data_IF_953642744901
#
_entry.id   IF_953642744901
#
_cell.length_a   1.000
_cell.length_b   1.000
_cell.length_c   1.000
_cell.angle_alpha   90.00
_cell.angle_beta   90.00
_cell.angle_gamma   90.00
#
_symmetry.space_group_name_H-M   'P 1'
#
loop_
_entity.id
_entity.type
_entity.pdbx_description
1 polymer ?
#
# COMPACT_ATOMS: atom_id res chain seq x y z
N UNK A 1 16.57 -0.86 -4.80
CA UNK A 1 15.28 -1.41 -4.89
C UNK A 1 14.51 -0.33 -5.02
N UNK A 2 13.78 0.11 -6.30
CA UNK A 2 12.91 1.25 -5.61
C UNK A 2 11.39 1.01 -4.61
N UNK A 3 11.69 1.31 -3.45
CA UNK A 3 10.96 1.44 -2.27
C UNK A 3 9.68 1.98 -2.01
N UNK A 4 8.45 0.95 -3.23
CA UNK A 4 7.46 1.65 -4.17
C UNK A 4 6.19 1.26 -2.77
N UNK A 5 6.45 0.15 -1.66
CA UNK A 5 5.45 0.12 -0.70
C UNK A 5 5.47 0.93 0.87
N UNK A 6 5.53 2.24 1.07
CA UNK A 6 6.02 2.97 1.75
C UNK A 6 4.60 3.27 3.09
N UNK A 7 4.88 3.78 4.13
CA UNK A 7 3.74 4.51 4.80
C UNK A 7 3.44 5.55 4.56
N UNK A 8 4.80 6.30 4.19
CA UNK A 8 4.42 7.79 4.00
C UNK A 8 5.69 7.95 2.64
N UNK A 9 5.60 8.77 1.86
CA UNK A 9 6.17 9.31 0.28
C UNK A 9 6.27 10.87 0.36
N UNK A 10 6.89 11.77 0.24
CA UNK A 10 7.68 12.76 0.03
C UNK A 10 7.01 13.04 -1.77
N UNK A 11 6.74 12.54 -2.35
CA UNK A 11 5.97 12.39 -3.97
C UNK A 11 6.31 10.80 -4.27
N UNK A 12 4.89 10.44 -4.72
CA UNK A 12 4.49 9.37 -4.83
C UNK A 12 4.90 8.81 -6.06
N UNK A 13 5.36 7.74 -5.76
CA UNK A 13 6.18 6.85 -7.10
C UNK A 13 5.02 6.16 -7.89
N UNK A 14 5.95 6.66 -9.26
CA UNK A 14 4.97 5.26 -10.10
C UNK A 14 4.73 4.34 -10.09
N UNK A 15 3.09 4.21 -9.45
CA UNK A 15 2.83 2.73 -9.06
C UNK A 15 2.21 2.19 -10.55
N UNK A 16 2.02 0.76 -10.99
CA UNK A 16 1.39 0.17 -11.47
C UNK A 16 -0.04 0.88 -12.03
N UNK A 17 -0.45 0.90 -13.07
CA UNK A 17 -1.96 0.92 -13.07
C UNK A 17 -2.72 0.26 -13.17
N UNK A 18 -3.73 0.19 -11.95
CA UNK A 18 -5.04 -1.04 -12.09
C UNK A 18 -5.61 -1.39 -13.32
N UNK A 19 -5.80 -0.76 -13.70
CA UNK A 19 -6.49 -1.01 -14.75
C UNK A 19 -6.26 -1.10 -16.05
N UNK A 20 -4.81 -1.21 -16.57
CA UNK A 20 -4.53 -1.32 -18.03
C UNK A 20 -3.10 -2.67 -17.67
N UNK A 21 -2.46 -2.32 -16.39
CA UNK A 21 -1.12 -3.02 -15.85
C UNK A 21 -0.05 -2.40 -16.84
N UNK A 22 -0.28 -2.07 -17.74
CA UNK A 22 1.07 -1.37 -18.68
C UNK A 22 0.84 0.15 -18.35
N UNK A 23 0.76 0.77 -17.73
CA UNK A 23 0.71 2.21 -17.65
C UNK A 23 1.23 3.04 -16.24
N UNK A 24 1.91 3.79 -15.97
CA UNK A 24 2.31 4.11 -14.88
C UNK A 24 0.77 5.78 -14.21
N UNK A 25 1.15 5.70 -12.76
CA UNK A 25 0.29 6.30 -12.48
C UNK A 25 1.26 7.79 -11.93
N UNK A 26 0.88 9.08 -12.49
CA UNK A 26 1.46 10.03 -12.20
C UNK A 26 0.62 10.82 -10.99
N UNK A 27 1.32 11.57 -10.18
CA UNK A 27 0.56 12.70 -9.72
C UNK A 27 0.33 13.53 -10.26
N UNK A 28 -0.69 14.14 -10.06
CA UNK A 28 -0.83 15.86 -10.62
C UNK A 28 -0.96 16.93 -9.42
N UNK A 29 0.51 17.50 -9.31
CA UNK A 29 0.71 18.08 -8.10
C UNK A 29 -0.54 19.16 -8.31
N UNK A 30 -1.11 20.16 -8.97
CA UNK A 30 -2.75 20.93 -9.19
C UNK A 30 -3.61 19.99 -8.40
N UNK A 31 -3.92 19.17 -8.33
CA UNK A 31 -5.10 18.27 -7.68
C UNK A 31 -4.47 18.01 -6.29
N UNK A 32 -3.15 17.90 -5.91
CA UNK A 32 -3.31 17.62 -4.40
C UNK A 32 -3.58 19.31 -3.43
N UNK A 33 -4.70 18.77 -2.74
CA UNK A 33 -5.38 19.54 -1.77
C UNK A 33 -4.87 18.99 -0.28
N UNK A 34 -4.48 19.94 0.36
CA UNK A 34 -4.11 19.47 2.07
C UNK A 34 -4.69 20.73 2.77
N UNK A 35 -5.44 20.16 4.23
CA UNK A 35 -6.21 21.01 5.04
C UNK A 35 -5.76 20.85 6.37
N UNK A 36 -5.38 21.69 6.74
CA UNK A 36 -4.88 21.81 8.45
C UNK A 36 -5.73 21.19 9.32
N UNK A 37 -5.89 20.32 10.30
CA UNK A 37 -6.77 19.73 10.80
C UNK A 37 -7.00 21.01 12.24
N UNK A 38 -8.22 21.59 12.32
CA UNK A 38 -8.32 22.61 13.38
C UNK A 38 -7.58 22.23 14.78
N UNK A 39 -7.13 21.10 15.42
CA UNK A 39 -6.74 21.44 16.93
C UNK A 39 -5.21 21.66 16.66
N UNK A 40 -4.56 21.07 15.51
CA UNK A 40 -3.45 21.35 15.01
C UNK A 40 -3.23 23.01 15.24
N UNK A 41 -4.24 23.60 14.43
CA UNK A 41 -4.14 24.74 14.13
C UNK A 41 -4.31 26.37 15.43
N UNK A 42 -5.18 25.20 16.20
CA UNK A 42 -4.72 25.93 17.95
C UNK A 42 -3.71 26.00 18.52
N UNK A 43 -2.72 24.90 18.43
CA UNK A 43 -1.43 24.76 18.89
C UNK A 43 -0.54 25.71 18.22
N UNK A 44 -0.72 26.64 17.10
CA UNK A 44 0.24 27.61 17.07
C UNK A 44 0.15 28.33 17.61
N UNK A 45 -0.65 28.80 18.92
CA UNK A 45 -0.74 29.95 19.85
C UNK A 45 0.37 28.88 20.98
N UNK A 46 0.77 28.00 21.38
CA UNK A 46 1.89 27.66 22.18
C UNK A 46 3.02 28.00 22.07
N UNK A 47 3.52 28.48 23.20
CA UNK A 47 5.30 29.38 22.67
C UNK A 47 6.34 28.43 21.96
N UNK A 48 6.01 27.68 22.39
CA UNK A 48 6.99 26.15 22.32
C UNK A 48 6.63 25.14 20.70
N UNK A 49 5.60 26.12 20.12
CA UNK A 49 5.62 25.26 18.60
C UNK A 49 6.39 25.35 17.64
N UNK A 50 6.38 24.18 17.18
CA UNK A 50 7.33 23.80 16.16
C UNK A 50 6.09 23.50 14.57
N UNK A 51 6.64 23.55 13.50
CA UNK A 51 6.24 22.97 12.20
C UNK A 51 5.98 21.18 12.41
N UNK A 52 6.65 20.23 13.18
CA UNK A 52 6.04 18.96 13.27
C UNK A 52 5.09 18.86 13.84
N UNK A 53 4.12 19.66 14.48
CA UNK A 53 2.90 19.58 15.13
C UNK A 53 1.56 19.56 14.48
N UNK A 54 2.53 20.36 12.93
CA UNK A 54 1.17 20.44 11.68
C UNK A 54 0.45 19.48 11.67
N UNK A 55 -0.68 18.96 11.72
CA UNK A 55 -1.40 17.66 11.09
C UNK A 55 -2.17 18.25 10.22
N UNK A 56 -2.34 17.85 9.14
CA UNK A 56 -2.84 18.10 8.27
C UNK A 56 -3.70 16.66 6.81
N UNK A 57 -5.31 17.27 6.52
CA UNK A 57 -5.92 16.11 5.77
C UNK A 57 -5.90 16.56 4.40
N UNK A 58 -5.40 15.64 3.43
CA UNK A 58 -4.87 15.40 1.97
C UNK A 58 -5.81 14.46 1.11
N UNK A 59 -5.56 15.36 -0.21
CA UNK A 59 -6.48 14.35 -1.15
C UNK A 59 -5.87 14.58 -2.46
N UNK A 60 -5.73 13.57 -3.84
CA UNK A 60 -5.24 14.01 -4.20
C UNK A 60 -5.90 12.87 -5.05
N UNK A 61 -5.35 13.42 -6.91
CA UNK A 61 -5.44 12.35 -7.68
C UNK A 61 -4.33 11.83 -8.43
N UNK A 62 -3.98 10.30 -8.74
CA UNK A 62 -3.13 9.88 -9.81
C UNK A 62 -3.60 9.57 -11.21
N UNK A 63 -3.11 10.13 -12.34
CA UNK A 63 -3.48 9.92 -13.22
C UNK A 63 -2.60 8.87 -14.30
N UNK A 64 -3.00 7.97 -14.98
CA UNK A 64 -2.44 6.82 -15.92
C UNK A 64 -1.95 7.85 -16.99
N UNK A 65 -0.69 7.44 -16.84
CA UNK A 65 -0.06 8.13 -17.94
C UNK A 65 0.10 7.37 -19.83
N UNK A 66 -1.05 6.78 -19.49
CA UNK A 66 -0.95 6.19 -21.02
C UNK A 66 -2.61 6.89 -21.39
N UNK A 67 -2.18 7.45 -22.63
CA UNK A 67 -3.77 8.32 -23.13
C UNK A 67 -4.65 7.23 -23.32
N UNK A 68 -4.94 6.11 -23.88
CA UNK A 68 -5.57 5.56 -24.16
C UNK A 68 -6.55 4.78 -22.76
N UNK A 69 -5.69 4.84 -21.94
CA UNK A 69 -6.37 3.85 -20.24
C UNK A 69 -7.26 5.57 -19.44
N UNK A 70 -6.01 6.15 -19.27
CA UNK A 70 -6.81 7.83 -18.88
C UNK A 70 -7.48 7.52 -17.28
N UNK A 71 -7.40 6.10 -16.48
CA UNK A 71 -7.42 5.27 -15.55
C UNK A 71 -6.95 6.78 -14.34
N UNK A 72 -8.04 6.71 -13.22
CA UNK A 72 -7.90 7.99 -12.19
C UNK A 72 -7.66 7.18 -10.62
N UNK A 73 -6.65 7.27 -10.20
CA UNK A 73 -6.97 6.58 -8.90
C UNK A 73 -7.01 7.94 -7.67
N UNK A 74 -8.05 7.67 -7.16
CA UNK A 74 -8.44 8.61 -5.78
C UNK A 74 -7.55 8.83 -4.59
N UNK A 75 -6.71 9.44 -3.94
CA UNK A 75 -6.09 9.47 -3.15
C UNK A 75 -6.87 9.62 -1.75
N UNK A 76 -6.24 9.21 -0.67
CA UNK A 76 -6.47 10.16 0.88
C UNK A 76 -5.83 10.18 1.68
N UNK A 77 -5.37 10.61 2.92
CA UNK A 77 -4.81 10.66 3.60
C UNK A 77 -4.27 11.86 4.93
N UNK A 78 -3.04 11.65 5.51
CA UNK A 78 -2.59 12.24 5.88
C UNK A 78 -1.16 13.09 5.63
N UNK A 79 -1.29 14.77 5.92
CA UNK A 79 0.55 15.27 5.94
C UNK A 79 0.45 15.51 6.59
N UNK A 80 2.33 15.41 6.97
CA UNK A 80 3.19 16.09 8.17
C UNK A 80 4.45 16.80 7.88
N UNK A 81 4.58 17.37 8.50
CA UNK A 81 6.26 18.13 8.31
C UNK A 81 7.07 17.73 9.44
N UNK A 82 8.37 17.47 8.32
CA UNK A 82 9.32 16.73 9.29
C UNK A 82 10.33 18.32 9.15
N UNK A 83 11.02 18.17 10.49
CA UNK A 83 12.61 19.33 10.77
C UNK A 83 14.05 18.79 11.39
N UNK A 84 14.74 18.92 10.95
CA UNK A 84 16.08 18.22 11.65
C UNK A 84 16.91 19.45 11.13
N UNK A 85 17.84 19.82 11.93
CA UNK A 85 18.81 20.00 11.57
C UNK A 85 20.42 19.09 11.96
N UNK A 86 21.22 18.98 10.83
CA UNK A 86 22.24 18.00 11.34
C UNK A 86 23.54 19.14 10.76
N UNK A 87 24.82 18.82 11.31
CA UNK A 87 25.83 19.17 11.42
C UNK A 87 26.89 18.73 10.24
N UNK A 88 27.19 19.58 8.79
CA UNK A 88 27.54 19.35 7.91
C UNK A 88 28.93 19.53 7.76
N UNK A 89 29.91 18.68 8.29
CA UNK A 89 30.98 18.66 8.13
C UNK A 89 32.32 18.99 7.27
N UNK A 90 31.44 19.11 5.98
CA UNK A 90 31.95 19.62 4.49
C UNK A 90 32.39 21.25 4.39
N UNK A 91 31.08 21.73 5.26
CA UNK A 91 31.02 23.28 5.05
C UNK A 91 30.88 23.24 6.48
N UNK A 92 31.23 23.23 7.36
CA UNK A 92 31.56 23.95 8.87
C UNK A 92 30.36 24.42 9.41
N UNK A 93 29.30 24.16 8.78
CA UNK A 93 28.00 24.30 9.49
C UNK A 93 26.79 23.62 9.77
N UNK A 94 25.67 24.12 10.01
CA UNK A 94 24.46 23.45 10.47
C UNK A 94 23.51 23.90 9.82
N UNK A 95 22.98 22.62 8.77
CA UNK A 95 21.91 22.45 7.86
C UNK A 95 20.77 22.03 8.05
N UNK A 96 19.44 23.09 7.74
CA UNK A 96 18.35 22.60 8.06
C UNK A 96 17.57 21.61 7.06
N UNK A 97 17.11 20.56 7.50
CA UNK A 97 16.06 19.65 6.05
C UNK A 97 14.59 19.94 6.82
N UNK A 98 13.83 20.26 5.91
CA UNK A 98 12.31 20.03 6.03
C UNK A 98 12.09 19.14 4.82
N UNK A 99 11.16 18.26 5.44
CA UNK A 99 10.41 17.48 4.66
C UNK A 99 8.68 17.12 4.78
N UNK A 100 7.81 17.19 3.82
CA UNK A 100 6.49 16.99 3.96
C UNK A 100 6.16 15.97 3.24
N UNK A 101 5.63 14.89 4.39
CA UNK A 101 5.13 13.93 3.86
C UNK A 101 3.91 13.02 3.41
N UNK A 102 3.78 12.68 2.51
CA UNK A 102 2.36 12.32 2.45
C UNK A 102 1.95 10.30 2.79
N UNK A 103 1.02 10.76 4.14
CA UNK A 103 0.69 8.96 4.47
C UNK A 103 -0.27 8.86 4.06
N UNK A 104 -0.79 8.42 3.08
CA UNK A 104 -2.05 7.78 2.11
C UNK A 104 -2.85 6.87 3.48
N UNK A 105 -4.19 6.62 3.24
CA UNK A 105 -4.96 5.77 4.11
C UNK A 105 -5.87 5.06 2.95
N UNK A 106 -6.40 5.54 2.23
CA UNK A 106 -7.30 4.89 0.85
C UNK A 106 -6.32 5.24 -0.49
N UNK A 107 -6.70 4.34 -1.03
CA UNK A 107 -6.38 4.42 -2.95
C UNK A 107 -7.25 3.88 -3.45
N UNK A 108 -7.85 4.47 -4.63
CA UNK A 108 -8.95 3.99 -4.95
C UNK A 108 -9.17 4.43 -6.86
N UNK A 109 -9.37 3.23 -7.72
CA UNK A 109 -9.17 1.74 -7.32
C UNK A 109 -7.17 1.42 -6.75
N UNK A 110 -7.45 0.20 -6.10
CA UNK A 110 -5.98 0.25 -5.31
C UNK A 110 -4.72 0.11 -6.39
N UNK A 111 -3.61 0.67 -6.56
CA UNK A 111 -3.02 0.17 -7.18
C UNK A 111 -2.43 -1.25 -7.14
N UNK A 112 -1.76 -2.15 -8.27
CA UNK A 112 -1.78 -3.21 -8.19
C UNK A 112 0.18 -3.68 -7.17
N UNK A 113 -0.16 -4.04 -6.34
CA UNK A 113 1.22 -3.82 -5.46
C UNK A 113 1.83 -5.65 -5.95
N UNK A 114 1.46 -5.98 -6.31
CA UNK A 114 2.06 -7.10 -7.48
C UNK A 114 1.05 -7.63 -8.81
N UNK A 115 1.43 -8.43 -9.61
CA UNK A 115 0.73 -8.54 -10.70
C UNK A 115 -0.26 -9.90 -10.43
N UNK A 116 -1.15 -8.84 -11.10
CA UNK A 116 -2.51 -9.83 -11.03
C UNK A 116 -2.63 -10.71 -12.31
N UNK A 117 -2.47 -12.34 -11.90
CA UNK A 117 -2.57 -13.01 -13.03
C UNK A 117 -3.70 -13.24 -13.64
N UNK A 118 -3.88 -13.20 -14.86
CA UNK A 118 -4.86 -13.45 -16.01
C UNK A 118 -5.67 -14.69 -15.91
N UNK A 119 -4.89 -15.72 -15.22
CA UNK A 119 -5.22 -17.36 -14.93
C UNK A 119 -6.10 -17.77 -13.64
N UNK A 120 -5.88 -16.68 -12.94
CA UNK A 120 -7.14 -16.41 -11.37
C UNK A 120 -8.26 -16.54 -11.87
N UNK A 121 -9.11 -17.00 -10.84
CA UNK A 121 -10.55 -17.37 -10.89
C UNK A 121 -11.19 -16.23 -10.23
N UNK A 122 -12.36 -15.57 -10.76
CA UNK A 122 -13.04 -14.39 -10.01
C UNK A 122 -13.01 -14.30 -8.59
N UNK A 123 -12.68 -15.58 -7.76
CA UNK A 123 -13.12 -15.15 -6.23
C UNK A 123 -10.98 -14.92 -5.75
N UNK A 124 -10.49 -15.39 -5.95
CA UNK A 124 -8.68 -15.54 -6.30
C UNK A 124 -8.54 -13.61 -6.37
N UNK A 125 -9.20 -13.31 -7.21
CA UNK A 125 -8.79 -12.31 -8.37
C UNK A 125 -9.67 -11.16 -7.24
N UNK A 126 -10.67 -11.37 -6.94
CA UNK A 126 -11.05 -10.46 -5.59
C UNK A 126 -10.14 -10.36 -4.37
N UNK A 127 -10.36 -11.57 -3.97
CA UNK A 127 -9.20 -11.19 -2.57
C UNK A 127 -7.90 -10.87 -2.67
N UNK A 128 -6.87 -10.98 -3.83
CA UNK A 128 -5.78 -10.50 -3.66
C UNK A 128 -6.42 -8.58 -4.61
N UNK A 129 -6.71 -8.56 -4.93
CA UNK A 129 -7.51 -7.01 -5.24
C UNK A 129 -7.90 -6.54 -3.72
N UNK A 130 -8.40 -6.85 -3.01
CA UNK A 130 -9.00 -6.95 -1.82
C UNK A 130 -7.95 -6.05 -0.79
N UNK A 131 -6.71 -7.41 -1.25
CA UNK A 131 -5.87 -6.79 -0.15
C UNK A 131 -4.90 -5.85 -0.75
N UNK A 132 -4.78 -5.46 -1.56
CA UNK A 132 -4.12 -3.99 -2.31
C UNK A 132 -4.90 -2.77 -1.74
N UNK A 133 -6.20 -2.52 -1.37
CA UNK A 133 -7.00 -1.80 -1.17
C UNK A 133 -6.75 -1.81 0.25
N UNK A 134 -6.53 -2.61 1.36
CA UNK A 134 -6.11 -2.53 2.63
C UNK A 134 -4.56 -2.25 2.97
N UNK A 135 -3.71 -2.23 2.20
CA UNK A 135 -2.28 -2.14 2.42
C UNK A 135 -1.55 -0.81 3.11
N UNK A 136 -2.73 0.40 2.76
CA UNK A 136 -2.21 1.23 3.35
C UNK A 136 -3.28 2.08 4.73
N UNK A 137 -4.43 1.46 4.58
CA UNK A 137 -5.47 1.56 5.74
C UNK A 137 -5.49 0.44 7.11
N UNK A 138 -5.12 -0.88 6.45
CA UNK A 138 -4.53 -1.61 7.76
C UNK A 138 -3.73 -2.90 7.51
N UNK A 139 -2.49 -2.60 7.44
CA UNK A 139 -1.57 -4.05 7.13
C UNK A 139 -1.70 -5.22 8.04
N UNK A 140 -2.64 -5.35 9.27
CA UNK A 140 -3.13 -6.67 9.58
C UNK A 140 -4.53 -7.21 8.64
N UNK A 141 -5.24 -6.32 8.39
CA UNK A 141 -6.47 -6.87 7.66
C UNK A 141 -5.83 -7.08 6.14
N UNK A 142 -5.07 -6.73 5.63
CA UNK A 142 -4.46 -6.87 4.38
C UNK A 142 -3.41 -8.31 4.28
N UNK A 143 -2.92 -8.40 5.33
CA UNK A 143 -2.52 -9.93 5.67
C UNK A 143 -3.15 -10.97 5.73
N UNK A 144 -4.37 -10.71 6.56
CA UNK A 144 -6.04 -12.05 6.47
C UNK A 144 -6.91 -12.28 5.16
N UNK A 145 -6.58 -10.91 4.23
CA UNK A 145 -7.16 -11.44 2.83
C UNK A 145 -6.08 -11.51 2.06
N UNK A 146 -4.55 -11.90 2.11
CA UNK A 146 -4.19 -12.18 1.45
C UNK A 146 -3.81 -13.81 1.94
N UNK A 147 -4.27 -14.01 3.11
CA UNK A 147 -4.14 -15.33 3.46
C UNK A 147 -5.59 -16.33 2.69
N UNK A 148 -6.83 -15.55 3.25
CA UNK A 148 -7.59 -15.75 2.47
C UNK A 148 -7.52 -16.34 0.70
N UNK A 149 -6.74 -15.01 -0.03
CA UNK A 149 -6.15 -15.58 -1.15
C UNK A 149 -5.96 -16.27 -1.37
N UNK A 150 -4.76 -17.20 -0.49
CA UNK A 150 -3.98 -18.24 -1.09
C UNK A 150 -4.72 -19.66 -0.71
N UNK A 151 -5.68 -19.64 0.36
CA UNK A 151 -6.42 -20.39 0.53
C UNK A 151 -7.56 -21.22 -0.53
N UNK A 152 -8.34 -19.52 -1.17
CA UNK A 152 -8.76 -20.16 -2.47
C UNK A 152 -7.94 -20.18 -3.91
N UNK A 153 -6.55 -19.98 -3.61
CA UNK A 153 -5.59 -20.13 -4.92
C UNK A 153 -5.29 -21.90 -4.65
N UNK A 154 -5.26 -22.14 -3.45
CA UNK A 154 -5.02 -23.36 -3.27
C UNK A 154 -6.24 -24.81 -4.00
N UNK A 155 -7.42 -23.87 -3.35
CA UNK A 155 -8.47 -24.47 -4.03
C UNK A 155 -8.76 -24.86 -5.51
N UNK A 156 -8.22 -23.77 -6.20
CA UNK A 156 -8.57 -23.72 -7.22
C UNK A 156 -7.66 -24.66 -8.14
N UNK A 157 -6.55 -24.64 -7.25
CA UNK A 157 -5.49 -25.73 -7.91
C UNK A 157 -6.08 -27.13 -7.55
N UNK A 158 -6.74 -27.61 -6.82
CA UNK A 158 -7.89 -28.68 -6.36
C UNK A 158 -6.64 -29.60 -5.39
N UNK A 159 -5.75 -28.49 -4.24
CA UNK A 159 -5.40 -29.13 -3.27
C UNK A 159 -5.91 -29.77 -2.13
N UNK A 160 -5.77 -30.27 -1.82
CA UNK A 160 -6.64 -31.52 -0.77
C UNK A 160 -6.23 -31.00 0.43
N UNK A 161 -7.35 -30.37 1.30
CA UNK A 161 -7.64 -29.71 2.54
C UNK A 161 -7.00 -30.27 3.66
N UNK A 162 -7.38 -31.96 3.19
CA UNK A 162 -7.33 -32.73 4.72
C UNK A 162 -6.31 -33.98 4.36
N UNK A 163 -5.44 -34.07 5.25
CA UNK A 163 -4.73 -35.52 5.22
C UNK A 163 -4.79 -36.72 6.02
N UNK A 164 -4.53 -37.60 5.94
CA UNK A 164 -4.20 -38.73 6.48
C UNK A 164 -3.21 -39.42 7.51
N UNK A 165 -3.07 -39.42 8.59
CA UNK A 165 -1.61 -39.46 9.33
C UNK A 165 -1.33 -40.93 9.50
N UNK A 166 -0.28 -41.21 10.08
CA UNK A 166 0.13 -42.67 10.14
C UNK A 166 -0.79 -43.38 10.84
N UNK A 167 -1.78 -43.07 11.73
CA UNK A 167 -3.06 -43.32 12.47
C UNK A 167 -4.17 -43.41 12.05
N UNK A 168 -4.18 -43.72 10.46
CA UNK A 168 -5.46 -43.41 9.77
C UNK A 168 -6.28 -42.41 9.88
N UNK A 169 -5.87 -41.36 11.17
CA UNK A 169 -6.78 -40.38 11.61
C UNK A 169 -6.82 -39.06 10.41
N UNK A 170 -7.77 -38.58 10.11
CA UNK A 170 -8.13 -37.21 8.93
C UNK A 170 -7.97 -36.25 9.64
N UNK A 171 -7.16 -35.61 9.51
CA UNK A 171 -6.48 -34.02 10.00
C UNK A 171 -6.70 -32.94 8.84
N UNK A 172 -6.61 -31.87 8.91
CA UNK A 172 -7.05 -30.66 8.07
C UNK A 172 -5.40 -30.02 8.38
N UNK A 173 -5.10 -29.95 6.57
CA UNK A 173 -3.74 -29.13 6.54
C UNK A 173 -3.91 -27.34 6.71
N UNK A 174 -3.00 -27.03 7.08
CA UNK A 174 -2.58 -25.75 7.16
C UNK A 174 -2.57 -24.88 5.51
N UNK A 175 -2.66 -23.79 5.31
CA UNK A 175 -2.50 -23.32 3.75
C UNK A 175 -1.07 -23.96 3.20
N UNK A 176 0.17 -23.42 4.35
CA UNK A 176 1.73 -24.15 4.40
C UNK A 176 2.21 -25.29 3.79
N UNK A 177 1.32 -26.13 4.45
CA UNK A 177 1.53 -27.69 4.17
C UNK A 177 0.77 -28.25 2.92
N UNK A 178 -0.55 -27.25 2.16
CA UNK A 178 -0.89 -27.33 1.57
C UNK A 178 -0.22 -27.40 -0.05
N UNK A 179 0.45 -25.90 0.60
CA UNK A 179 1.20 -25.21 -0.55
C UNK A 179 2.73 -26.43 -0.85
N UNK A 180 3.48 -26.92 0.13
CA UNK A 180 4.13 -27.88 -0.07
C UNK A 180 3.87 -29.01 -0.87
N UNK A 181 2.55 -29.46 -0.75
CA UNK A 181 2.31 -30.43 -1.63
C UNK A 181 1.78 -29.87 -3.52
N UNK A 182 1.72 -28.56 -3.64
CA UNK A 182 1.41 -27.91 -4.89
C UNK A 182 3.02 -28.08 -5.19
N UNK A 183 3.86 -27.70 -4.75
CA UNK A 183 5.49 -27.63 -5.73
C UNK A 183 5.59 -29.41 -5.82
N UNK A 184 5.33 -30.58 -5.02
CA UNK A 184 5.48 -31.47 -5.52
C UNK A 184 4.79 -32.46 -6.57
N UNK A 185 3.63 -31.71 -7.02
CA UNK A 185 2.60 -31.86 -8.65
C UNK A 185 3.73 -31.71 -9.88
N UNK A 186 3.90 -32.55 -10.80
CA UNK A 186 4.68 -32.60 -12.13
C UNK A 186 3.63 -31.45 -12.79
#
# INVERSE_FOLDING_TARGET
MENYWRSSYSTFPRFLCPRCSSGRLIAEEENLKSIETGYSLREHSDEDWEPEWITERFTCFLVCDKPSCGEVVAVSGTSSYSYHVQYDEHIDEHVEFHGHYYAPISMHPAPHVIGVSKKLNKVCKNDLEASFALLWADPAACANRLRTFIEHLLDQFEIPRKDINKKDEEYTLNPHRQAGKAEARP
#
